data_IF_787777348341
#
_entry.id   IF_787777348341
#
_cell.length_a   1.000
_cell.length_b   1.000
_cell.length_c   1.000
_cell.angle_alpha   90.00
_cell.angle_beta   90.00
_cell.angle_gamma   90.00
#
_symmetry.space_group_name_H-M   'P 1'
#
loop_
_entity.id
_entity.type
_entity.pdbx_description
1 polymer ?
#
# COMPACT_ATOMS: atom_id res chain seq x y z
N UNK A 1 9.83 -21.47 17.55
CA UNK A 1 9.22 -21.04 15.88
C UNK A 1 10.12 -20.77 15.10
N UNK A 2 10.62 -21.59 13.83
CA UNK A 2 11.58 -21.25 12.99
C UNK A 2 10.60 -20.29 12.13
N UNK A 3 10.62 -19.03 11.52
CA UNK A 3 9.86 -18.53 10.68
C UNK A 3 10.59 -19.24 9.28
N UNK A 4 9.51 -19.43 8.47
CA UNK A 4 10.11 -19.89 6.98
C UNK A 4 9.80 -19.02 6.03
N UNK A 5 8.58 -17.97 6.19
CA UNK A 5 8.47 -17.21 4.92
C UNK A 5 7.82 -15.56 6.08
N UNK A 6 7.61 -14.90 5.10
CA UNK A 6 7.58 -13.36 5.68
C UNK A 6 6.34 -12.87 4.40
N UNK A 7 5.35 -12.17 5.02
CA UNK A 7 4.22 -11.81 4.22
C UNK A 7 4.01 -10.24 4.65
N UNK A 8 4.66 -9.56 3.57
CA UNK A 8 4.45 -8.05 3.80
C UNK A 8 3.43 -7.18 2.95
N UNK A 9 2.44 -6.58 4.29
CA UNK A 9 1.93 -5.62 3.25
C UNK A 9 2.91 -4.24 2.03
N UNK A 10 2.05 -3.99 1.40
CA UNK A 10 2.65 -3.01 0.54
C UNK A 10 2.88 -1.60 0.91
N UNK A 11 1.63 -0.98 1.32
CA UNK A 11 1.71 0.78 0.99
C UNK A 11 1.71 1.31 3.17
N UNK A 12 2.94 1.44 3.22
CA UNK A 12 3.22 2.13 4.33
C UNK A 12 4.27 1.15 5.12
N UNK A 13 4.06 -0.07 4.60
CA UNK A 13 5.13 -1.65 4.84
C UNK A 13 6.43 -0.98 4.37
N UNK A 14 6.38 -1.95 2.90
CA UNK A 14 7.47 -2.04 2.05
C UNK A 14 7.71 -0.40 1.26
N UNK A 15 6.64 0.19 1.16
CA UNK A 15 6.94 1.22 -0.09
C UNK A 15 5.99 2.45 0.73
N UNK A 16 6.28 3.62 0.02
CA UNK A 16 5.42 4.94 0.50
C UNK A 16 5.12 5.46 -1.04
N UNK A 17 3.79 6.17 -1.40
CA UNK A 17 3.38 7.20 -1.96
C UNK A 17 4.08 8.29 -1.98
N UNK A 18 4.16 9.09 -3.47
CA UNK A 18 4.53 10.25 -2.80
C UNK A 18 4.01 11.46 -2.37
N UNK A 19 4.64 12.32 -1.40
CA UNK A 19 3.78 13.64 -1.17
C UNK A 19 2.64 13.85 -1.88
N UNK A 20 1.54 14.57 -0.90
CA UNK A 20 0.24 14.80 -1.98
C UNK A 20 0.54 15.95 -3.03
N UNK A 21 1.65 16.83 -2.51
CA UNK A 21 1.62 18.23 -3.46
C UNK A 21 2.32 17.91 -4.86
N UNK A 22 3.69 16.95 -5.10
CA UNK A 22 4.21 15.90 -5.60
C UNK A 22 3.30 15.22 -6.85
N UNK A 23 2.17 14.53 -6.18
CA UNK A 23 1.33 13.86 -6.75
C UNK A 23 0.29 15.22 -7.40
N UNK A 24 -0.25 15.96 -6.71
CA UNK A 24 -1.27 17.39 -7.71
C UNK A 24 0.17 17.73 -8.98
N UNK A 25 1.13 18.11 -8.68
CA UNK A 25 2.24 18.63 -9.34
C UNK A 25 2.61 18.20 -10.65
N UNK A 26 2.90 16.80 -10.56
CA UNK A 26 2.91 15.58 -11.52
C UNK A 26 1.37 15.65 -12.42
N UNK A 27 0.18 15.55 -12.13
CA UNK A 27 -1.02 15.34 -12.63
C UNK A 27 -1.41 16.84 -13.22
N UNK A 28 -0.83 18.02 -12.81
CA UNK A 28 -1.39 19.00 -13.85
C UNK A 28 -0.07 19.63 -14.88
N UNK A 29 0.84 18.96 -14.32
CA UNK A 29 2.16 18.73 -15.52
C UNK A 29 1.50 18.24 -16.66
N UNK A 30 0.86 16.83 -16.39
CA UNK A 30 0.67 16.02 -17.71
C UNK A 30 -0.61 16.44 -18.31
N UNK A 31 -1.39 17.63 -17.61
CA UNK A 31 -2.20 17.96 -18.12
C UNK A 31 -2.28 19.52 -18.93
N UNK A 32 -1.23 19.60 -18.77
CA UNK A 32 -0.85 21.17 -19.29
C UNK A 32 -1.64 22.58 -18.31
N UNK A 33 -1.34 22.26 -17.27
CA UNK A 33 -2.36 22.93 -15.96
C UNK A 33 -1.08 23.73 -15.06
N UNK A 34 -1.23 24.33 -15.05
CA UNK A 34 -0.49 25.66 -13.82
C UNK A 34 -1.04 26.16 -12.90
N UNK A 35 -0.96 25.96 -11.45
CA UNK A 35 -1.17 26.84 -10.85
C UNK A 35 -0.64 27.86 -10.02
N UNK A 36 -0.85 28.90 -9.80
CA UNK A 36 0.25 29.62 -9.03
C UNK A 36 0.93 28.66 -7.45
N UNK A 37 1.47 29.12 -6.96
CA UNK A 37 1.90 28.01 -6.05
C UNK A 37 1.17 28.27 -4.70
N UNK A 38 0.61 29.03 -4.17
CA UNK A 38 -0.35 28.98 -3.23
C UNK A 38 -1.21 28.57 -3.20
N UNK A 39 -2.06 28.77 -4.51
CA UNK A 39 -3.49 27.78 -4.61
C UNK A 39 -2.99 25.77 -4.70
N UNK A 40 -1.73 25.87 -5.42
CA UNK A 40 -1.38 24.77 -5.43
C UNK A 40 -1.17 24.23 -4.08
N UNK A 41 -0.51 24.53 -3.08
CA UNK A 41 -0.17 24.05 -1.83
C UNK A 41 -1.25 24.22 -1.01
N UNK A 42 -2.11 25.11 -1.54
CA UNK A 42 -3.90 24.61 -0.78
C UNK A 42 -4.59 23.67 -1.30
N UNK A 43 -4.62 23.26 -2.08
CA UNK A 43 -4.78 22.42 -3.10
C UNK A 43 -4.53 20.56 -2.68
N UNK A 44 -3.22 20.97 -2.50
CA UNK A 44 -2.82 19.81 -2.19
C UNK A 44 -2.59 19.90 -0.80
N UNK A 45 -3.25 20.05 0.39
CA UNK A 45 -3.44 20.33 2.15
C UNK A 45 -4.45 20.19 2.31
N UNK A 46 -5.53 20.38 1.42
CA UNK A 46 -6.88 19.85 0.91
C UNK A 46 -7.37 18.51 1.00
N UNK A 47 -6.69 18.28 -0.31
CA UNK A 47 -6.09 16.78 -0.86
C UNK A 47 -5.92 16.05 0.43
N UNK A 48 -5.17 16.23 0.91
CA UNK A 48 -4.26 15.34 1.99
C UNK A 48 -5.67 15.20 3.21
N UNK A 49 -5.91 16.75 3.81
CA UNK A 49 -6.83 16.74 4.71
C UNK A 49 -8.41 15.59 4.98
N UNK A 50 -8.33 15.71 3.35
CA UNK A 50 -9.22 14.20 3.23
C UNK A 50 -9.15 13.30 2.48
N UNK A 51 -7.52 12.73 2.91
CA UNK A 51 -7.40 11.55 2.52
C UNK A 51 -7.72 11.07 1.37
N UNK A 52 -7.53 12.03 0.76
CA UNK A 52 -7.53 11.63 -1.46
C UNK A 52 -6.23 10.95 -1.84
N UNK A 53 -5.05 10.90 -1.15
CA UNK A 53 -4.13 9.58 -2.00
C UNK A 53 -3.98 8.65 -0.96
N UNK A 54 -4.00 7.80 -1.88
CA UNK A 54 -4.44 6.67 -1.59
C UNK A 54 -3.07 5.74 -1.02
N UNK A 55 -2.77 5.16 0.58
CA UNK A 55 -1.13 5.03 1.18
C UNK A 55 -1.13 6.24 2.19
N UNK A 56 -1.53 7.73 1.67
CA UNK A 56 -1.03 8.73 2.20
C UNK A 56 -0.67 8.49 3.50
N UNK A 57 -1.15 7.88 4.64
CA UNK A 57 -0.89 7.75 5.85
C UNK A 57 -1.98 8.82 6.72
N UNK A 58 -3.12 9.47 5.99
CA UNK A 58 -4.43 10.46 6.57
C UNK A 58 -5.44 9.53 6.68
N UNK A 59 -6.44 9.30 7.60
CA UNK A 59 -7.38 8.51 7.63
C UNK A 59 -8.32 9.46 6.65
N UNK A 60 -9.40 8.90 5.10
CA UNK A 60 -10.06 9.08 4.59
C UNK A 60 -11.40 9.52 4.99
N UNK A 61 -11.41 11.09 4.42
CA UNK A 61 -13.01 11.91 4.87
C UNK A 61 -13.60 10.99 4.00
N UNK A 62 -15.10 10.23 4.41
CA UNK A 62 -16.07 9.70 3.48
C UNK A 62 -17.09 10.59 3.26
N UNK A 63 -17.27 10.62 2.10
CA UNK A 63 -18.34 10.89 1.40
C UNK A 63 -19.54 10.79 2.06
N UNK A 64 -20.75 11.09 2.16
CA UNK A 64 -22.30 11.10 2.99
C UNK A 64 -22.44 9.58 2.03
N UNK A 65 -23.15 8.51 2.81
CA UNK A 65 -23.73 7.43 2.02
C UNK A 65 -22.86 6.43 1.67
N UNK A 66 -21.36 6.91 1.69
CA UNK A 66 -20.61 5.77 1.01
C UNK A 66 -19.67 4.91 1.89
N UNK A 67 -20.49 4.41 2.90
CA UNK A 67 -19.77 3.65 4.07
C UNK A 67 -19.84 2.39 3.84
N UNK A 68 -20.62 1.75 2.86
CA UNK A 68 -20.39 0.44 2.09
C UNK A 68 -19.39 0.11 1.42
N UNK A 69 -19.69 1.16 0.19
CA UNK A 69 -18.09 1.72 -0.62
C UNK A 69 -17.03 1.19 0.10
N UNK A 70 -16.97 2.18 1.42
CA UNK A 70 -15.67 1.86 1.59
C UNK A 70 -15.56 0.67 2.49
N UNK A 71 -16.00 -0.17 2.78
CA UNK A 71 -15.57 -1.32 3.58
C UNK A 71 -15.62 -2.31 2.40
N UNK A 72 -15.96 -2.77 1.39
CA UNK A 72 -15.57 -3.04 0.31
C UNK A 72 -14.89 -3.00 -1.17
N UNK A 73 -13.93 -1.83 -0.87
CA UNK A 73 -13.53 -0.76 -2.12
C UNK A 73 -12.24 -1.36 -2.82
N UNK A 74 -11.76 -2.38 -1.59
CA UNK A 74 -10.44 -3.22 -1.78
C UNK A 74 -10.70 -4.58 -2.39
N UNK A 75 -11.91 -5.32 -2.67
CA UNK A 75 -12.70 -6.15 -3.49
C UNK A 75 -12.60 -6.07 -4.71
N UNK A 76 -11.83 -4.71 -5.36
CA UNK A 76 -12.59 -4.70 -7.14
C UNK A 76 -11.98 -3.39 -7.59
N UNK A 77 -10.91 -4.27 -8.51
CA UNK A 77 -10.78 -2.39 -8.97
C UNK A 77 -11.42 -0.96 -9.32
N UNK A 78 -12.86 -1.42 -9.65
CA UNK A 78 -13.85 -0.42 -10.04
C UNK A 78 -14.09 0.34 -8.53
N UNK A 79 -14.53 -0.59 -7.13
CA UNK A 79 -14.89 -0.37 -6.13
C UNK A 79 -13.60 0.97 -5.39
N UNK A 80 -12.32 0.32 -5.47
CA UNK A 80 -11.45 0.88 -4.88
C UNK A 80 -11.20 2.69 -5.71
N UNK A 81 -11.50 2.39 -7.16
CA UNK A 81 -11.50 3.77 -8.44
C UNK A 81 -12.53 4.84 -7.60
N UNK A 82 -13.69 3.74 -7.55
CA UNK A 82 -14.95 4.98 -7.49
C UNK A 82 -14.74 5.43 -5.84
N UNK A 83 -14.23 4.87 -4.83
CA UNK A 83 -14.32 5.32 -3.84
C UNK A 83 -13.18 6.27 -3.10
N UNK A 84 -12.04 6.20 -4.06
CA UNK A 84 -10.95 7.45 -3.91
C UNK A 84 -11.08 8.66 -4.90
N UNK A 85 -12.04 8.13 -6.18
CA UNK A 85 -11.51 9.33 -6.57
C UNK A 85 -13.43 10.32 -6.46
N UNK A 86 -14.40 9.49 -5.48
CA UNK A 86 -15.19 10.03 -4.66
C UNK A 86 -14.35 10.85 -3.50
N UNK A 87 -13.52 10.51 -3.07
CA UNK A 87 -13.11 11.19 -1.57
C UNK A 87 -12.42 12.74 -2.15
N UNK A 88 -11.31 12.40 -3.43
CA UNK A 88 -10.79 13.27 -4.07
C UNK A 88 -11.37 14.76 -4.63
N UNK A 89 -13.18 14.57 -4.92
CA UNK A 89 -13.83 14.99 -5.43
C UNK A 89 -14.56 15.98 -4.52
N UNK A 90 -14.18 15.76 -3.26
CA UNK A 90 -14.63 16.85 -2.30
C UNK A 90 -13.98 18.15 -2.01
N UNK A 91 -12.62 17.90 -2.86
CA UNK A 91 -11.82 19.38 -2.96
C UNK A 91 -11.97 19.53 -4.21
N UNK A 92 -12.02 21.29 -4.59
CA UNK A 92 -11.89 22.20 -6.07
C UNK A 92 -10.79 21.93 -6.53
N UNK A 93 -10.74 21.54 -7.27
CA UNK A 93 -9.81 21.86 -8.82
C UNK A 93 -10.05 22.06 -9.59
N UNK A 94 -9.11 22.82 -10.66
CA UNK A 94 -9.44 23.56 -12.00
C UNK A 94 -10.22 22.88 -12.70
N UNK A 95 -9.73 21.84 -12.96
CA UNK A 95 -10.52 21.13 -13.96
C UNK A 95 -11.32 19.55 -13.19
N UNK A 96 -12.10 19.13 -13.39
CA UNK A 96 -12.92 17.92 -13.19
C UNK A 96 -12.34 16.83 -13.18
N UNK A 97 -11.33 16.74 -14.47
CA UNK A 97 -11.02 15.46 -15.52
C UNK A 97 -9.75 15.33 -14.35
N UNK A 98 -8.84 16.13 -13.64
CA UNK A 98 -7.94 15.87 -12.64
C UNK A 98 -7.61 14.95 -11.27
N UNK A 99 -9.35 14.41 -10.98
CA UNK A 99 -9.39 13.47 -10.37
C UNK A 99 -9.57 12.06 -10.97
N UNK A 100 -9.77 11.60 -12.16
CA UNK A 100 -9.22 10.74 -12.67
C UNK A 100 -8.23 11.00 -12.63
N UNK A 101 -7.25 11.47 -13.45
CA UNK A 101 -5.92 11.78 -13.68
C UNK A 101 -5.18 11.59 -12.18
N UNK A 102 -5.45 12.19 -11.14
CA UNK A 102 -4.97 11.71 -9.33
C UNK A 102 -4.73 10.46 -9.44
N UNK A 103 -6.25 9.86 -9.64
CA UNK A 103 -6.17 8.27 -9.06
C UNK A 103 -5.13 7.36 -10.41
N UNK A 104 -5.07 7.90 -11.81
CA UNK A 104 -4.63 7.23 -12.52
C UNK A 104 -2.79 7.45 -12.15
N UNK A 105 -2.46 8.21 -11.66
CA UNK A 105 -0.84 8.91 -11.15
C UNK A 105 -0.54 7.58 -9.70
N UNK A 106 -1.28 7.78 -9.14
CA UNK A 106 -1.55 6.62 -8.33
C UNK A 106 -0.86 5.57 -8.52
N UNK A 107 -1.77 4.71 -9.61
CA UNK A 107 -1.11 3.23 -9.91
C UNK A 107 0.13 3.15 -10.78
N UNK A 108 1.00 4.41 -11.27
CA UNK A 108 2.22 4.52 -11.68
C UNK A 108 3.39 3.94 -10.81
N UNK A 109 4.36 3.49 -11.26
CA UNK A 109 5.69 2.78 -10.13
C UNK A 109 6.35 4.36 -10.24
N UNK A 110 6.07 5.92 -10.75
CA UNK A 110 7.00 6.43 -10.28
C UNK A 110 5.76 7.69 -9.08
N UNK A 111 4.79 6.90 -8.18
CA UNK A 111 4.24 7.41 -7.60
C UNK A 111 4.52 7.05 -6.46
N UNK A 112 5.90 5.67 -6.41
CA UNK A 112 5.90 4.72 -4.96
C UNK A 112 7.42 4.92 -4.19
N UNK A 113 8.15 5.44 -3.42
CA UNK A 113 9.34 4.58 -3.42
C UNK A 113 9.07 3.68 -2.34
N UNK A 114 10.39 3.22 -2.25
CA UNK A 114 10.45 2.17 -1.12
C UNK A 114 11.07 2.62 0.37
N UNK A 115 10.68 2.38 1.31
CA UNK A 115 11.47 2.61 2.55
C UNK A 115 13.55 2.55 2.34
N UNK A 116 13.87 2.81 3.16
CA UNK A 116 15.30 3.10 2.71
C UNK A 116 15.59 1.64 3.36
N UNK A 117 15.21 0.67 3.90
CA UNK A 117 16.33 -0.05 4.09
C UNK A 117 15.31 -1.91 3.91
N UNK A 118 14.13 -1.72 2.78
CA UNK A 118 13.08 -2.14 2.05
C UNK A 118 14.69 -3.37 1.01
N UNK A 119 15.06 -2.89 0.43
CA UNK A 119 15.71 -3.48 -0.71
C UNK A 119 16.68 -4.61 0.29
N UNK A 120 17.49 -3.93 1.51
CA UNK A 120 17.93 -4.73 2.26
C UNK A 120 17.97 -6.35 3.30
N UNK A 121 16.56 -5.72 3.23
CA UNK A 121 15.89 -6.58 4.12
C UNK A 121 15.20 -7.78 3.14
N UNK A 122 14.71 -7.85 2.14
CA UNK A 122 14.18 -8.58 1.44
C UNK A 122 15.67 -9.63 0.79
N UNK A 123 16.49 -8.85 0.66
CA UNK A 123 17.78 -9.57 0.36
C UNK A 123 18.30 -10.56 1.33
N UNK A 124 18.30 -10.11 2.70
CA UNK A 124 18.88 -10.63 3.65
C UNK A 124 17.70 -11.68 3.93
N UNK A 125 16.66 -11.73 3.83
CA UNK A 125 15.74 -13.05 3.67
C UNK A 125 15.69 -13.87 2.95
N UNK A 126 16.29 -13.16 1.35
CA UNK A 126 16.11 -14.29 0.31
C UNK A 126 17.70 -14.87 0.42
N UNK A 127 18.96 -14.63 1.32
CA UNK A 127 20.26 -14.80 1.79
C UNK A 127 19.81 -16.38 2.69
N UNK A 128 18.89 -15.89 3.26
CA UNK A 128 18.41 -16.72 4.77
C UNK A 128 17.68 -18.09 3.86
N UNK A 129 16.84 -17.76 2.26
CA UNK A 129 16.24 -18.73 2.26
C UNK A 129 14.64 -18.75 2.58
N UNK A 130 13.98 -17.63 3.35
CA UNK A 130 13.28 -17.24 3.94
C UNK A 130 12.41 -16.61 2.36
N UNK A 131 11.12 -17.11 2.51
CA UNK A 131 10.06 -17.13 1.41
C UNK A 131 9.28 -15.70 1.55
N UNK A 132 9.43 -14.51 0.82
CA UNK A 132 8.56 -13.93 0.28
C UNK A 132 7.25 -13.37 -0.27
N UNK A 133 6.25 -12.85 0.61
CA UNK A 133 4.69 -12.75 -0.06
C UNK A 133 4.60 -11.37 0.01
N UNK A 134 3.52 -10.61 -0.95
CA UNK A 134 3.00 -9.84 -0.94
C UNK A 134 1.56 -10.17 -0.56
N UNK A 135 1.03 -9.47 0.40
CA UNK A 135 -0.49 -9.15 0.74
C UNK A 135 -1.26 -8.01 0.94
N UNK A 136 -1.89 -7.19 0.15
CA UNK A 136 -2.12 -5.69 -0.05
C UNK A 136 -3.61 -5.58 0.01
N UNK A 137 -4.22 -4.83 0.82
CA UNK A 137 -5.60 -4.20 0.53
C UNK A 137 -5.37 -3.24 -0.99
N UNK A 138 -5.42 -3.60 -2.16
CA UNK A 138 -5.86 -2.35 -3.07
C UNK A 138 -6.34 -2.76 -4.31
N UNK A 139 -6.52 -1.90 -5.58
CA UNK A 139 -7.75 -1.77 -6.79
C UNK A 139 -6.51 -1.81 -7.74
N UNK A 140 -5.21 -2.86 -8.09
CA UNK A 140 -4.73 -2.11 -9.28
C UNK A 140 -3.26 -3.12 -8.52
N UNK A 141 -2.63 -3.56 -10.16
CA UNK A 141 -1.38 -4.50 -9.95
C UNK A 141 0.12 -4.11 -9.47
N UNK A 142 0.29 -4.28 -8.52
CA UNK A 142 1.62 -4.00 -8.03
C UNK A 142 2.84 -4.09 -8.63
N UNK A 143 2.70 -5.07 -9.50
CA UNK A 143 3.82 -6.13 -10.02
C UNK A 143 5.25 -4.84 -10.69
N UNK A 144 4.46 -4.22 -11.47
CA UNK A 144 5.25 -3.00 -11.86
C UNK A 144 6.13 -2.30 -11.14
N UNK A 145 5.45 -1.75 -9.48
CA UNK A 145 5.95 -0.72 -8.99
C UNK A 145 7.52 -1.67 -8.73
N UNK A 146 7.14 -2.92 -8.22
CA UNK A 146 8.24 -3.41 -8.01
C UNK A 146 9.30 -4.12 -8.82
N UNK A 147 8.79 -4.12 -9.91
CA UNK A 147 9.79 -4.52 -11.29
C UNK A 147 10.67 -2.95 -11.48
N UNK A 148 9.85 -2.02 -11.44
CA UNK A 148 10.71 -0.27 -11.52
C UNK A 148 12.08 -0.31 -10.77
N UNK A 149 11.72 -1.14 -9.34
CA UNK A 149 12.77 -1.06 -8.26
C UNK A 149 13.82 -1.91 -7.99
N UNK A 150 13.48 -2.98 -9.19
CA UNK A 150 14.05 -4.19 -9.14
C UNK A 150 13.94 -5.24 -7.83
N UNK A 151 13.04 -4.96 -6.85
CA UNK A 151 12.59 -5.89 -5.95
C UNK A 151 11.96 -6.91 -6.10
N UNK A 152 11.28 -7.01 -7.37
CA UNK A 152 10.31 -8.33 -7.52
C UNK A 152 11.27 -9.17 -7.78
N UNK A 153 12.06 -9.43 -7.90
CA UNK A 153 13.04 -11.02 -7.93
C UNK A 153 13.09 -11.47 -6.53
N UNK A 154 12.76 -11.09 -5.10
CA UNK A 154 12.59 -11.22 -3.76
C UNK A 154 11.44 -11.79 -3.93
N UNK A 155 9.91 -11.64 -4.33
CA UNK A 155 9.05 -11.79 -3.95
C UNK A 155 7.92 -13.26 -4.54
N UNK A 156 8.07 -13.73 -3.86
CA UNK A 156 7.76 -15.06 -4.80
C UNK A 156 5.95 -15.45 -4.73
N UNK A 157 5.41 -14.65 -4.00
CA UNK A 157 4.10 -14.63 -4.53
C UNK A 157 3.22 -13.07 -4.28
N UNK A 158 2.44 -12.62 -4.88
CA UNK A 158 1.21 -11.21 -4.91
C UNK A 158 0.15 -12.06 -4.68
N UNK A 159 -0.34 -11.39 -3.34
CA UNK A 159 -2.10 -11.71 -2.92
C UNK A 159 -2.64 -10.29 -3.07
N UNK A 160 -3.45 -10.02 -4.05
CA UNK A 160 -3.98 -8.83 -3.78
C UNK A 160 -4.82 -8.45 -3.90
N UNK A 161 -6.30 -8.33 -3.02
CA UNK A 161 -7.36 -8.14 -2.55
C UNK A 161 -8.16 -8.06 -3.72
N UNK A 162 -8.20 -6.99 -4.77
CA UNK A 162 -8.82 -7.03 -5.79
C UNK A 162 -8.83 -8.28 -6.68
N UNK A 163 -8.15 -8.99 -7.07
CA UNK A 163 -7.77 -10.33 -7.80
C UNK A 163 -8.93 -11.36 -6.99
N UNK A 164 -8.84 -11.38 -5.80
CA UNK A 164 -9.39 -12.58 -5.06
C UNK A 164 -10.69 -11.99 -4.69
N UNK A 165 -11.56 -11.03 -4.79
CA UNK A 165 -12.86 -10.09 -4.46
C UNK A 165 -12.77 -10.17 -3.00
N UNK A 166 -11.77 -10.64 -2.24
CA UNK A 166 -11.60 -10.52 -0.37
C UNK A 166 -10.76 -9.39 -0.09
N UNK A 167 -10.78 -9.05 0.56
CA UNK A 167 -9.42 -8.16 1.87
C UNK A 167 -9.17 -8.18 2.90
N UNK A 168 -8.03 -7.97 3.25
CA UNK A 168 -7.71 -7.91 4.76
C UNK A 168 -8.72 -7.35 5.95
N UNK A 169 -9.10 -7.20 7.16
CA UNK A 169 -8.71 -8.60 7.50
C UNK A 169 -8.95 -10.53 7.46
N UNK A 170 -9.92 -10.52 6.17
CA UNK A 170 -10.14 -11.83 6.03
C UNK A 170 -8.98 -12.79 6.14
N UNK A 171 -8.80 -13.94 6.58
CA UNK A 171 -8.05 -14.70 7.09
C UNK A 171 -7.52 -15.66 5.82
N UNK A 172 -8.79 -15.38 4.31
CA UNK A 172 -8.33 -16.47 3.40
C UNK A 172 -7.94 -15.69 2.53
N UNK A 173 -7.69 -14.38 2.80
CA UNK A 173 -6.63 -13.60 1.88
C UNK A 173 -5.00 -14.15 2.55
N UNK A 174 -4.95 -14.29 3.89
CA UNK A 174 -3.22 -14.87 3.91
C UNK A 174 -3.37 -16.23 3.66
N UNK A 175 -4.18 -16.95 3.92
CA UNK A 175 -4.48 -18.67 3.80
C UNK A 175 -3.99 -18.64 2.22
N UNK A 176 -4.33 -17.76 1.08
CA UNK A 176 -3.93 -17.80 -0.33
C UNK A 176 -2.72 -17.65 -0.41
N UNK A 177 -1.74 -16.92 0.43
CA UNK A 177 -0.68 -16.59 0.47
C UNK A 177 0.32 -17.81 0.84
N UNK A 178 -0.07 -18.16 1.81
CA UNK A 178 0.49 -19.35 2.65
C UNK A 178 0.29 -20.18 1.23
N UNK A 179 -0.61 -21.05 0.73
CA UNK A 179 -0.76 -21.40 -0.07
C UNK A 179 0.46 -21.58 -1.01
N UNK A 180 0.73 -20.15 -2.04
CA UNK A 180 1.00 -20.01 -3.00
C UNK A 180 2.71 -20.11 -2.51
N UNK A 181 3.36 -19.90 -1.39
CA UNK A 181 4.18 -19.86 -1.02
C UNK A 181 4.97 -21.51 -0.78
N UNK A 182 3.84 -22.24 -0.60
CA UNK A 182 3.96 -23.74 -0.11
C UNK A 182 4.50 -23.56 1.67
N UNK A 183 3.90 -22.85 2.57
CA UNK A 183 4.50 -22.39 3.79
C UNK A 183 2.90 -22.63 4.84
N UNK A 184 3.48 -23.42 5.98
CA UNK A 184 2.63 -23.10 6.66
C UNK A 184 1.99 -22.07 7.56
N UNK A 185 0.84 -21.57 7.76
CA UNK A 185 0.92 -20.31 8.58
C UNK A 185 1.05 -20.46 10.18
N UNK A 186 1.47 -21.15 10.64
CA UNK A 186 2.47 -21.17 11.88
C UNK A 186 3.70 -20.96 11.84
N UNK A 187 3.92 -21.31 10.25
CA UNK A 187 6.03 -21.00 10.37
C UNK A 187 6.15 -20.02 9.27
N UNK A 188 4.54 -18.77 9.58
CA UNK A 188 4.78 -17.58 8.64
C UNK A 188 4.77 -16.12 9.34
N UNK A 189 5.34 -15.36 9.04
CA UNK A 189 5.53 -13.78 9.83
C UNK A 189 4.97 -13.02 8.79
N UNK A 190 3.70 -12.23 9.52
CA UNK A 190 3.13 -11.28 8.51
C UNK A 190 3.30 -9.74 9.12
N UNK A 191 3.80 -8.75 7.97
CA UNK A 191 4.51 -7.42 8.58
C UNK A 191 3.74 -6.48 7.77
N UNK A 192 2.97 -5.59 8.54
CA UNK A 192 1.94 -4.63 8.59
C UNK A 192 2.23 -3.44 9.28
N UNK A 193 1.84 -2.05 8.77
CA UNK A 193 1.35 -1.09 9.45
C UNK A 193 -0.06 -1.07 9.96
N UNK A 194 -1.24 -1.75 9.22
CA UNK A 194 -2.00 -1.60 10.14
C UNK A 194 -2.96 -3.14 10.87
N UNK A 195 -2.93 -2.62 11.84
CA UNK A 195 -3.16 -3.31 13.08
C UNK A 195 -4.50 -3.95 12.97
N UNK A 196 -5.34 -3.30 12.37
CA UNK A 196 -7.07 -4.39 12.45
C UNK A 196 -6.73 -5.22 10.60
N UNK A 197 -6.35 -4.33 9.69
CA UNK A 197 -5.84 -5.66 8.34
C UNK A 197 -4.94 -6.55 8.56
N UNK A 198 -3.66 -6.02 8.88
CA UNK A 198 -2.18 -7.03 8.64
C UNK A 198 -2.70 -7.97 10.13
N UNK A 199 -3.48 -7.64 11.32
CA UNK A 199 -3.31 -8.22 12.25
C UNK A 199 -4.55 -9.51 12.62
N UNK A 200 -5.40 -9.83 10.98
CA UNK A 200 -6.08 -10.65 10.94
C UNK A 200 -5.45 -12.14 10.92
N UNK A 201 -4.24 -11.87 9.97
CA UNK A 201 -2.95 -13.44 9.68
C UNK A 201 -2.79 -14.02 11.23
N UNK A 202 -3.28 -13.21 12.72
CA UNK A 202 -3.61 -14.06 13.44
C UNK A 202 -4.26 -15.18 13.69
N UNK A 203 -5.61 -14.89 13.28
CA UNK A 203 -6.32 -16.20 12.95
C UNK A 203 -6.48 -17.32 12.34
N UNK A 204 -5.17 -17.28 11.77
CA UNK A 204 -4.89 -18.53 11.18
C UNK A 204 -3.32 -18.91 11.88
N UNK A 205 -3.12 -18.33 12.68
CA UNK A 205 -1.83 -18.87 13.41
C UNK A 205 -0.28 -18.41 12.98
N UNK A 206 -0.24 -17.19 11.86
CA UNK A 206 0.55 -16.47 11.58
C UNK A 206 1.15 -15.60 13.08
N UNK A 207 2.59 -15.33 13.12
CA UNK A 207 3.19 -14.23 13.91
C UNK A 207 2.67 -13.36 13.27
N UNK A 208 2.74 -11.89 13.92
CA UNK A 208 2.69 -10.61 13.19
C UNK A 208 2.88 -9.76 13.63
N UNK A 209 3.97 -8.71 12.77
CA UNK A 209 4.69 -7.56 13.49
C UNK A 209 4.09 -6.20 12.64
N UNK A 210 4.04 -5.39 13.99
CA UNK A 210 4.00 -4.29 12.91
C UNK A 210 4.97 -3.24 13.01
N UNK A 211 4.78 -2.27 11.77
CA UNK A 211 5.92 -1.12 11.75
C UNK A 211 5.09 0.37 11.66
N UNK A 212 5.56 0.86 11.72
CA UNK A 212 5.08 2.52 11.92
C UNK A 212 5.07 3.21 10.31
N UNK A 213 3.63 3.39 10.47
CA UNK A 213 3.60 4.31 8.96
C UNK A 213 4.19 5.61 9.11
N UNK A 214 5.38 5.78 9.25
CA UNK A 214 6.17 7.11 9.29
C UNK A 214 6.66 7.74 7.59
N UNK A 215 6.83 8.81 7.37
CA UNK A 215 7.80 8.97 6.33
C UNK A 215 9.14 8.27 6.40
N UNK A 216 9.77 8.24 4.98
CA UNK A 216 10.57 7.27 4.81
C UNK A 216 11.79 7.98 5.85
N UNK A 217 11.72 9.22 5.94
CA UNK A 217 13.17 9.95 6.67
C UNK A 217 13.34 10.21 7.74
N UNK A 218 11.60 9.21 8.41
CA UNK A 218 11.70 9.17 10.20
C UNK A 218 11.74 7.84 10.01
N UNK A 219 11.33 6.72 9.35
CA UNK A 219 11.98 5.14 9.57
C UNK A 219 13.00 4.91 8.59
N UNK A 220 14.24 4.88 9.03
CA UNK A 220 14.98 4.54 8.29
C UNK A 220 15.38 3.12 7.96
N UNK A 221 15.16 2.33 9.15
CA UNK A 221 15.19 0.94 9.87
C UNK A 221 14.00 0.49 10.19
N UNK A 222 13.15 0.62 9.55
CA UNK A 222 11.52 0.01 10.36
C UNK A 222 11.17 -1.55 10.53
N UNK A 223 11.96 -1.36 8.97
CA UNK A 223 12.48 -3.29 8.47
C UNK A 223 13.21 -4.26 9.13
N UNK A 224 14.26 -3.49 9.98
CA UNK A 224 15.39 -4.84 10.20
C UNK A 224 14.74 -5.13 11.38
N UNK A 225 14.27 -5.06 11.85
CA UNK A 225 13.61 -5.91 13.59
C UNK A 225 13.27 -7.38 12.66
N UNK A 226 12.33 -7.38 11.59
CA UNK A 226 12.34 -8.61 10.77
C UNK A 226 12.92 -9.65 11.04
N UNK A 227 14.33 -9.42 10.81
CA UNK A 227 15.46 -9.95 10.42
C UNK A 227 16.03 -11.13 11.91
N UNK A 228 15.66 -9.92 13.25
CA UNK A 228 15.92 -10.61 14.70
C UNK A 228 14.94 -11.87 14.33
N UNK A 229 13.65 -11.91 14.25
CA UNK A 229 12.19 -12.69 13.70
C UNK A 229 12.61 -13.67 13.05
N UNK A 230 13.17 -14.00 11.71
CA UNK A 230 13.34 -14.54 11.41
C UNK A 230 14.41 -15.94 11.55
N UNK A 231 15.11 -15.65 12.17
CA UNK A 231 16.35 -16.71 13.05
C UNK A 231 17.68 -16.31 12.23
#
# INVERSE_FOLDING_TARGET
>A
MTIKSVLFDFSGTLFRAEPTESWLRAVLRDADLTLPEGELTEAADALEAVGALPGGGVAPRLPEGSEDLWRRRDQSAEGHRAMYTAISRQVRLPDARLHDALYERHMLPAAWGPYPDTAEVLDALCERGVAVGVVSNIGWDLRPVFREHGLDRYVGAYVLSYEHGIQKPDPRLFATACDALGIAPEDTLMVGDDRRADGGAAALGCAVHFVDHLPAARRPEGLRPVLDLVG
#
